data_IF_804516474146
#
_entry.id   IF_804516474146
#
_cell.length_a   1.000
_cell.length_b   1.000
_cell.length_c   1.000
_cell.angle_alpha   90.00
_cell.angle_beta   90.00
_cell.angle_gamma   90.00
#
_symmetry.space_group_name_H-M   'P 1'
#
loop_
_entity.id
_entity.type
_entity.pdbx_description
1 polymer ?
#
# COMPACT_ATOMS: atom_id res chain seq x y z
N UNK A 1 -19.51 -18.83 -2.88
CA UNK A 1 -19.93 -17.33 -2.21
C UNK A 1 -19.87 -16.53 -3.28
N UNK A 2 -19.06 -16.36 -4.61
CA UNK A 2 -18.82 -15.78 -5.68
C UNK A 2 -20.27 -15.34 -6.51
N UNK A 3 -20.55 -16.43 -6.72
CA UNK A 3 -22.05 -16.38 -7.30
C UNK A 3 -23.07 -16.08 -6.81
N UNK A 4 -23.31 -16.19 -5.70
CA UNK A 4 -23.38 -15.13 -4.42
C UNK A 4 -23.69 -13.66 -4.31
N UNK A 5 -22.70 -13.46 -4.28
CA UNK A 5 -22.13 -11.93 -4.88
C UNK A 5 -22.46 -11.53 -5.90
N UNK A 6 -22.36 -12.16 -6.99
CA UNK A 6 -22.81 -11.65 -8.09
C UNK A 6 -24.10 -11.20 -8.41
N UNK A 7 -24.76 -12.24 -7.71
CA UNK A 7 -26.46 -11.91 -7.57
C UNK A 7 -26.98 -10.65 -6.71
N UNK A 8 -25.97 -10.18 -5.70
CA UNK A 8 -26.06 -9.31 -4.95
C UNK A 8 -24.85 -8.49 -5.02
N UNK A 9 -24.78 -7.37 -5.77
CA UNK A 9 -23.39 -6.67 -5.52
C UNK A 9 -23.79 -5.80 -4.71
N UNK A 10 -24.63 -5.57 -4.13
CA UNK A 10 -24.08 -4.84 -2.49
C UNK A 10 -24.32 -5.51 -1.22
N UNK A 11 -24.10 -7.12 -1.07
CA UNK A 11 -23.59 -7.94 -0.49
C UNK A 11 -22.63 -7.26 0.78
N UNK A 12 -21.89 -6.86 0.99
CA UNK A 12 -21.09 -5.89 1.69
C UNK A 12 -21.55 -4.83 2.89
N UNK A 13 -22.58 -4.40 2.01
CA UNK A 13 -23.64 -3.02 2.66
C UNK A 13 -24.41 -3.89 3.56
N UNK A 14 -25.04 -5.72 3.64
CA UNK A 14 -26.34 -6.01 3.83
C UNK A 14 -26.20 -5.63 5.92
N UNK A 15 -27.14 -6.01 6.50
CA UNK A 15 -27.03 -5.59 7.80
C UNK A 15 -26.88 -7.25 8.58
N UNK A 16 -26.63 -8.28 7.61
CA UNK A 16 -26.10 -9.46 7.81
C UNK A 16 -24.47 -9.64 7.98
N UNK A 17 -23.72 -8.80 7.45
CA UNK A 17 -22.20 -8.47 7.52
C UNK A 17 -22.03 -8.22 8.87
N UNK A 18 -20.69 -9.12 9.11
CA UNK A 18 -19.78 -8.74 10.54
C UNK A 18 -18.70 -8.58 9.93
N UNK A 19 -18.13 -7.19 10.11
CA UNK A 19 -16.40 -7.46 9.91
C UNK A 19 -15.71 -7.92 11.08
N UNK A 20 -14.27 -8.09 10.47
CA UNK A 20 -13.45 -7.96 11.80
C UNK A 20 -11.94 -7.38 10.97
N UNK A 21 -11.29 -6.19 11.89
CA UNK A 21 -10.24 -6.04 11.09
C UNK A 21 -9.05 -5.94 12.24
N UNK A 22 -8.18 -6.27 11.53
CA UNK A 22 -7.00 -6.67 12.11
C UNK A 22 -5.71 -6.51 11.88
N UNK A 23 -4.72 -6.27 12.53
CA UNK A 23 -2.71 -6.49 12.19
C UNK A 23 -2.75 -7.95 12.13
N UNK A 24 -2.49 -8.67 11.27
CA UNK A 24 -2.33 -9.94 11.63
C UNK A 24 -1.05 -10.84 12.33
N UNK A 25 -0.18 -9.79 12.46
CA UNK A 25 0.99 -9.99 13.64
C UNK A 25 0.41 -9.74 14.91
N UNK A 26 -0.64 -8.89 14.77
CA UNK A 26 -0.45 -8.48 16.49
C UNK A 26 -2.00 -9.46 17.19
N UNK A 27 -2.65 -9.94 15.78
CA UNK A 27 -3.62 -10.92 15.90
C UNK A 27 -3.80 -12.63 16.14
N UNK A 28 -2.42 -13.03 15.44
CA UNK A 28 -1.99 -14.10 15.39
C UNK A 28 -0.41 -14.37 14.81
N UNK A 29 0.08 -13.42 15.07
CA UNK A 29 1.54 -13.46 14.49
C UNK A 29 2.09 -13.82 13.02
N UNK A 30 1.31 -14.89 12.11
CA UNK A 30 1.51 -14.99 10.85
C UNK A 30 0.40 -15.18 10.18
N UNK A 31 0.35 -15.38 8.93
CA UNK A 31 -0.91 -15.62 7.88
C UNK A 31 -1.09 -17.02 8.28
N UNK A 32 -0.36 -17.86 8.76
CA UNK A 32 -1.05 -19.06 9.13
C UNK A 32 -1.62 -19.69 11.01
N UNK A 33 -0.97 -18.43 11.06
CA UNK A 33 -1.59 -18.53 12.50
C UNK A 33 -3.15 -17.65 12.35
N UNK A 34 -3.14 -16.51 11.56
CA UNK A 34 -4.74 -16.08 11.20
C UNK A 34 -5.51 -17.54 10.76
N UNK A 35 -4.75 -18.40 9.71
CA UNK A 35 -5.77 -19.54 9.13
C UNK A 35 -6.21 -20.23 10.13
N UNK A 36 -5.46 -20.72 11.52
CA UNK A 36 -5.51 -21.40 12.59
C UNK A 36 -6.72 -20.67 13.19
N UNK A 37 -7.05 -19.48 13.43
CA UNK A 37 -8.07 -18.59 13.80
C UNK A 37 -9.45 -18.74 13.59
N UNK A 38 -9.65 -19.31 11.86
CA UNK A 38 -11.15 -19.52 10.90
C UNK A 38 -12.25 -19.96 11.95
N UNK A 39 -11.78 -20.68 12.76
CA UNK A 39 -13.41 -21.40 13.51
C UNK A 39 -13.90 -20.49 14.85
N UNK A 40 -12.42 -19.70 15.23
CA UNK A 40 -12.67 -18.44 16.25
C UNK A 40 -13.76 -17.32 15.19
N UNK A 41 -13.44 -17.17 14.23
CA UNK A 41 -13.78 -16.07 13.54
C UNK A 41 -15.11 -16.58 13.33
N UNK A 42 -15.64 -17.78 12.79
CA UNK A 42 -16.53 -18.27 13.16
C UNK A 42 -18.25 -18.29 13.88
N UNK A 43 -17.42 -18.65 15.22
CA UNK A 43 -17.87 -18.65 16.17
C UNK A 43 -18.35 -17.27 16.85
N UNK A 44 -17.58 -15.99 15.74
CA UNK A 44 -17.88 -14.67 16.62
C UNK A 44 -19.17 -13.84 15.16
N UNK A 45 -19.48 -15.20 13.90
CA UNK A 45 -20.36 -14.55 13.19
C UNK A 45 -19.70 -13.88 12.25
N UNK A 46 -18.40 -13.71 12.03
CA UNK A 46 -17.52 -12.92 11.08
C UNK A 46 -18.02 -13.04 9.49
N UNK A 47 -18.16 -12.32 8.58
CA UNK A 47 -18.67 -12.93 7.16
C UNK A 47 -17.42 -11.72 6.16
N UNK A 48 -16.62 -11.12 6.87
CA UNK A 48 -15.73 -11.01 6.22
C UNK A 48 -14.35 -10.57 6.96
N UNK A 49 -13.29 -10.77 6.93
CA UNK A 49 -11.62 -10.09 7.53
C UNK A 49 -11.04 -9.60 6.75
N UNK A 50 -11.05 -8.01 7.57
CA UNK A 50 -9.90 -7.67 6.82
C UNK A 50 -8.73 -7.54 7.45
N UNK A 51 -7.73 -7.92 6.95
CA UNK A 51 -6.47 -7.66 7.64
C UNK A 51 -5.58 -6.31 6.77
N UNK A 52 -5.42 -5.58 7.86
CA UNK A 52 -4.40 -4.39 7.95
C UNK A 52 -3.25 -5.03 6.96
N UNK A 53 -2.33 -3.36 6.46
CA UNK A 53 -1.54 -4.31 5.53
C UNK A 53 -0.64 -5.26 5.89
N UNK A 54 -0.46 -5.98 4.96
CA UNK A 54 0.57 -7.15 5.07
C UNK A 54 1.01 -7.04 3.61
N UNK A 55 1.61 -6.52 2.60
CA UNK A 55 2.26 -6.51 1.84
C UNK A 55 3.69 -5.64 2.21
N UNK A 56 4.76 -5.95 1.51
CA UNK A 56 6.57 -5.45 2.26
C UNK A 56 6.52 -4.60 2.23
N UNK A 57 6.24 -3.58 3.01
CA UNK A 57 6.70 -2.24 3.23
C UNK A 57 8.37 -1.83 2.99
N UNK A 58 8.81 -0.63 3.20
CA UNK A 58 9.88 -0.28 3.14
C UNK A 58 10.41 -0.43 4.97
N UNK A 59 12.07 -0.89 4.79
CA UNK A 59 12.86 -1.44 6.06
C UNK A 59 12.80 -0.59 6.74
N UNK A 60 12.58 -0.72 8.70
CA UNK A 60 12.60 0.31 9.14
C UNK A 60 11.68 0.92 9.54
N UNK A 61 11.62 2.42 10.34
CA UNK A 61 10.57 3.40 10.87
C UNK A 61 9.54 3.31 9.63
N UNK A 62 8.39 2.26 9.63
CA UNK A 62 7.16 2.79 8.89
C UNK A 62 5.78 2.79 9.34
N UNK A 63 4.77 3.09 8.50
CA UNK A 63 3.80 4.01 9.15
C UNK A 63 2.34 3.01 9.41
N UNK A 64 3.35 1.38 9.81
CA UNK A 64 2.40 0.32 10.21
C UNK A 64 1.81 -0.27 8.67
N UNK A 65 3.27 -0.37 7.93
CA UNK A 65 2.62 -0.97 6.25
C UNK A 65 2.49 -0.52 5.18
N UNK A 66 1.90 0.74 5.68
CA UNK A 66 1.36 1.35 4.79
C UNK A 66 1.99 2.04 3.67
N UNK A 67 3.28 1.89 4.07
CA UNK A 67 4.76 2.49 3.09
C UNK A 67 5.41 1.41 1.85
N UNK A 68 4.30 1.38 1.04
CA UNK A 68 3.98 -0.44 0.51
C UNK A 68 5.80 -0.39 -0.59
N UNK A 69 6.80 -1.29 -0.65
CA UNK A 69 8.05 -1.60 -1.11
C UNK A 69 8.12 -2.11 -2.34
N UNK A 70 6.97 -3.17 -1.89
CA UNK A 70 6.46 -3.86 -2.64
C UNK A 70 5.34 -4.79 -2.81
N UNK A 71 4.46 -4.57 -4.03
CA UNK A 71 3.27 -4.77 -3.83
C UNK A 71 3.32 -6.57 -4.48
N UNK A 72 4.02 -7.35 -5.02
CA UNK A 72 4.50 -8.68 -5.06
C UNK A 72 4.61 -9.30 -4.26
N UNK A 73 4.83 -9.39 -3.02
CA UNK A 73 5.79 -10.20 -2.26
C UNK A 73 4.55 -9.70 -0.43
N UNK A 74 4.26 -10.59 0.26
CA UNK A 74 3.92 -10.63 1.69
C UNK A 74 5.27 -10.22 2.55
N UNK A 75 5.20 -9.22 3.67
CA UNK A 75 5.99 -9.20 4.37
C UNK A 75 6.63 -10.40 4.99
N UNK A 76 7.45 -10.50 5.26
CA UNK A 76 8.38 -11.60 5.41
C UNK A 76 8.48 -12.18 6.73
N UNK A 77 8.02 -11.31 7.58
CA UNK A 77 7.82 -11.88 9.02
C UNK A 77 6.39 -12.54 9.45
N UNK A 78 5.72 -12.48 7.92
CA UNK A 78 3.63 -12.98 8.05
C UNK A 78 3.93 -14.14 7.53
N UNK A 79 5.01 -14.32 6.67
CA UNK A 79 4.66 -15.71 5.65
C UNK A 79 5.00 -15.38 4.33
N UNK A 80 4.31 -16.05 3.85
CA UNK A 80 4.35 -15.97 1.97
C UNK A 80 3.43 -15.72 0.73
N UNK A 81 3.28 -15.58 -0.08
CA UNK A 81 1.91 -15.37 -0.73
C UNK A 81 1.47 -16.78 -1.20
N UNK A 82 2.16 -17.60 -1.30
CA UNK A 82 1.67 -19.05 -0.95
C UNK A 82 0.71 -19.47 0.31
N UNK A 83 1.07 -18.74 1.38
CA UNK A 83 0.26 -18.99 2.33
C UNK A 83 -0.91 -17.79 2.71
N UNK A 84 -0.46 -16.46 2.05
CA UNK A 84 -1.73 -16.26 1.74
C UNK A 84 -3.09 -16.18 1.18
N UNK A 85 -2.53 -17.17 -0.15
CA UNK A 85 -3.09 -18.00 -1.02
C UNK A 85 -3.65 -18.90 -0.26
N UNK A 86 -3.19 -19.79 0.90
CA UNK A 86 -3.98 -20.97 1.46
C UNK A 86 -4.71 -20.26 2.65
N UNK A 87 -4.28 -19.26 3.16
CA UNK A 87 -5.58 -18.60 3.91
C UNK A 87 -6.72 -17.85 3.52
N UNK A 88 -6.48 -17.23 1.76
CA UNK A 88 -7.71 -16.87 0.98
C UNK A 88 -8.37 -18.11 0.70
N UNK A 89 -7.94 -19.25 0.55
CA UNK A 89 -8.68 -20.40 0.18
C UNK A 89 -9.40 -20.63 1.60
N UNK A 90 -8.98 -20.93 2.83
CA UNK A 90 -9.45 -21.39 3.59
C UNK A 90 -10.32 -20.59 3.90
N UNK A 91 -10.56 -19.47 4.08
CA UNK A 91 -11.79 -18.40 4.35
C UNK A 91 -12.70 -18.51 3.57
N UNK A 92 -12.47 -18.74 2.05
CA UNK A 92 -13.26 -18.80 1.41
C UNK A 92 -14.53 -20.25 1.58
N UNK A 93 -13.55 -20.66 2.01
CA UNK A 93 -14.12 -22.38 2.31
C UNK A 93 -15.50 -22.33 3.10
N UNK A 94 -14.65 -21.73 4.35
CA UNK A 94 -15.59 -21.29 5.84
C UNK A 94 -16.74 -20.09 5.47
N UNK A 95 -16.88 -19.33 4.18
CA UNK A 95 -17.50 -18.24 4.26
C UNK A 95 -17.29 -17.03 4.05
N UNK A 96 -16.37 -16.76 4.61
CA UNK A 96 -15.40 -15.80 5.19
C UNK A 96 -14.91 -15.08 3.59
N UNK A 97 -15.38 -13.51 3.62
CA UNK A 97 -14.20 -12.49 3.29
C UNK A 97 -13.32 -12.60 3.01
N UNK A 98 -12.04 -12.50 2.39
CA UNK A 98 -10.87 -11.51 2.71
C UNK A 98 -10.86 -10.41 2.16
N UNK A 99 -10.88 -9.08 2.42
CA UNK A 99 -10.51 -7.86 2.48
C UNK A 99 -9.05 -7.78 2.79
N UNK A 100 -8.00 -7.05 1.88
CA UNK A 100 -6.90 -6.54 2.51
C UNK A 100 -6.57 -5.12 1.62
N UNK A 101 -5.72 -4.31 2.40
CA UNK A 101 -5.84 -2.96 1.97
C UNK A 101 -4.82 -2.81 1.11
N UNK A 102 -5.37 -2.48 -0.03
CA UNK A 102 -4.40 -1.83 -1.63
C UNK A 102 -4.44 -0.25 -1.19
N UNK A 103 -3.11 0.32 -0.76
CA UNK A 103 -2.37 1.32 -0.81
C UNK A 103 -2.00 2.48 -2.41
N UNK A 104 -2.60 2.90 -2.53
CA UNK A 104 -2.75 3.30 -4.64
C UNK A 104 -1.79 4.54 -4.21
N UNK A 105 -2.28 5.57 -3.13
CA UNK A 105 -1.92 6.64 -3.16
C UNK A 105 -0.45 7.37 -3.22
N UNK A 106 0.07 6.39 -2.20
CA UNK A 106 1.66 6.08 -1.81
C UNK A 106 2.50 5.18 -2.62
N UNK A 107 3.64 5.28 -2.41
CA UNK A 107 4.69 4.20 -2.18
C UNK A 107 5.77 4.24 -1.55
N UNK A 108 6.48 3.45 -1.13
CA UNK A 108 7.75 3.57 -0.42
C UNK A 108 8.67 4.36 -1.36
N UNK A 109 9.35 5.47 -0.79
CA UNK A 109 10.99 5.80 -1.85
C UNK A 109 11.67 5.01 -2.46
N UNK A 110 11.49 4.08 -0.92
CA UNK A 110 12.49 2.38 -1.70
C UNK A 110 11.44 1.53 -3.05
N UNK A 111 10.30 2.22 -2.97
CA UNK A 111 9.85 1.05 -4.24
C UNK A 111 10.68 1.72 -5.43
N UNK A 112 10.31 0.15 -6.22
CA UNK A 112 11.32 0.31 -7.91
C UNK A 112 10.80 1.49 -8.92
N UNK A 113 9.70 1.67 -8.62
CA UNK A 113 8.74 2.82 -9.81
C UNK A 113 9.37 4.03 -8.98
N UNK A 114 9.44 4.27 -7.69
CA UNK A 114 10.20 5.94 -6.85
C UNK A 114 11.24 5.75 -7.79
N UNK A 115 11.88 4.97 -7.34
CA UNK A 115 13.59 4.77 -7.74
C UNK A 115 13.56 4.81 -9.33
N UNK A 116 13.11 4.07 -9.99
CA UNK A 116 13.04 4.22 -11.37
C UNK A 116 12.35 6.00 -12.40
N UNK A 117 11.58 6.41 -11.65
CA UNK A 117 11.17 7.75 -11.67
C UNK A 117 12.19 9.01 -11.25
N UNK A 118 13.21 8.67 -10.13
CA UNK A 118 14.19 9.35 -9.32
C UNK A 118 15.17 9.54 -10.82
N UNK A 119 15.70 8.65 -10.89
CA UNK A 119 16.63 8.24 -12.43
C UNK A 119 16.28 8.60 -13.61
N UNK A 120 14.70 9.25 -13.87
CA UNK A 120 13.81 9.83 -14.97
C UNK A 120 13.21 8.99 -16.07
N UNK A 121 13.36 7.26 -15.70
CA UNK A 121 13.08 6.34 -16.34
C UNK A 121 11.59 6.61 -16.38
N UNK A 122 11.29 6.15 -18.06
CA UNK A 122 9.22 6.30 -18.75
C UNK A 122 9.47 4.79 -18.43
N UNK A 123 8.21 4.51 -18.03
CA UNK A 123 6.91 5.55 -17.45
C UNK A 123 6.93 5.82 -16.71
N UNK A 124 7.92 5.53 -15.45
CA UNK A 124 7.32 5.77 -14.06
C UNK A 124 7.76 7.26 -13.47
N UNK A 125 8.20 7.93 -14.61
CA UNK A 125 8.38 9.24 -14.39
C UNK A 125 7.11 10.01 -14.55
N UNK A 126 6.38 9.49 -14.97
CA UNK A 126 5.03 9.93 -15.04
C UNK A 126 4.19 9.42 -14.13
N UNK A 127 4.21 8.37 -13.11
CA UNK A 127 3.45 7.80 -12.16
C UNK A 127 3.55 8.88 -10.60
N UNK A 128 4.79 9.95 -10.77
CA UNK A 128 4.90 10.62 -9.61
C UNK A 128 4.80 12.48 -9.90
N UNK A 129 4.42 12.96 -9.27
CA UNK A 129 4.27 14.68 -8.93
C UNK A 129 5.78 15.11 -8.92
N UNK A 130 6.28 16.10 -10.19
CA UNK A 130 7.50 16.82 -9.70
C UNK A 130 7.20 17.81 -10.19
N UNK A 131 8.04 18.76 -9.07
CA UNK A 131 8.11 20.49 -9.69
C UNK A 131 9.46 20.42 -9.58
N UNK A 132 9.37 21.69 -10.51
CA UNK A 132 10.67 22.33 -11.03
C UNK A 132 11.68 22.86 -9.48
N UNK A 133 10.80 23.64 -8.83
CA UNK A 133 11.26 24.43 -7.88
C UNK A 133 10.15 24.37 -6.33
N UNK A 134 10.34 25.31 -5.66
CA UNK A 134 9.75 25.01 -4.35
C UNK A 134 8.36 26.02 -4.58
N UNK A 135 8.28 26.48 -5.10
CA UNK A 135 7.17 27.68 -5.66
C UNK A 135 5.79 27.53 -5.63
N UNK A 136 5.70 25.95 -6.30
CA UNK A 136 4.31 25.78 -5.96
C UNK A 136 4.23 24.40 -4.82
N UNK A 137 5.23 23.62 -4.42
CA UNK A 137 5.26 23.06 -3.06
C UNK A 137 5.18 24.13 -1.96
N UNK A 138 5.64 24.98 -2.04
CA UNK A 138 5.48 25.43 -0.81
C UNK A 138 4.09 26.63 -0.62
N UNK A 139 3.86 26.33 -1.80
CA UNK A 139 2.07 27.68 -1.54
C UNK A 139 0.92 26.05 -1.07
N UNK A 140 1.15 24.95 -1.78
CA UNK A 140 0.66 23.56 -1.32
C UNK A 140 0.85 23.33 0.33
N UNK A 141 1.55 23.51 0.80
CA UNK A 141 2.60 23.31 2.26
C UNK A 141 2.17 24.26 3.56
N UNK A 142 1.07 25.23 2.75
CA UNK A 142 0.23 25.89 3.55
C UNK A 142 -1.17 25.96 3.77
N UNK A 143 -1.58 25.51 3.20
CA UNK A 143 -2.87 25.09 3.08
C UNK A 143 -3.03 23.40 3.55
N UNK A 144 -1.73 22.59 3.44
CA UNK A 144 -2.15 20.94 3.74
C UNK A 144 -1.24 20.90 5.22
N UNK A 145 -2.62 19.67 5.68
CA UNK A 145 -2.10 19.37 6.95
C UNK A 145 -0.81 18.45 7.13
N UNK A 146 -0.37 19.32 7.66
CA UNK A 146 0.96 18.27 8.86
C UNK A 146 0.77 16.92 8.81
N UNK A 147 0.67 15.85 8.65
CA UNK A 147 0.13 14.46 8.91
C UNK A 147 1.54 13.38 9.88
N UNK A 148 2.24 13.43 9.55
CA UNK A 148 3.32 12.72 10.36
C UNK A 148 4.72 14.23 10.37
N UNK A 149 4.34 14.94 11.50
CA UNK A 149 5.21 15.60 11.91
C UNK A 149 6.79 15.50 12.77
N UNK A 150 6.39 14.07 13.12
CA UNK A 150 7.59 13.69 13.84
C UNK A 150 8.89 12.90 12.89
N UNK A 151 8.42 12.04 11.88
CA UNK A 151 9.02 11.16 10.94
C UNK A 151 9.14 11.71 9.24
N UNK A 152 8.64 12.64 9.06
CA UNK A 152 8.40 12.72 7.65
C UNK A 152 7.97 14.06 7.17
N UNK A 153 8.90 15.13 7.88
CA UNK A 153 7.88 16.34 8.18
C UNK A 153 7.74 17.08 6.89
N UNK A 154 6.57 17.74 6.33
CA UNK A 154 6.48 18.45 4.88
C UNK A 154 5.91 17.63 3.69
N UNK A 155 5.24 17.86 2.95
CA UNK A 155 4.44 17.32 1.93
C UNK A 155 5.21 16.68 0.81
N UNK A 156 6.33 17.42 0.85
CA UNK A 156 7.40 17.65 -0.41
C UNK A 156 8.97 17.53 -0.44
N UNK A 157 9.49 16.17 -0.88
CA UNK A 157 10.87 16.03 -0.71
C UNK A 157 11.63 17.02 -1.98
N UNK A 158 12.62 17.16 -1.02
CA UNK A 158 13.57 17.89 -2.20
C UNK A 158 14.84 16.69 -2.88
N UNK A 159 14.97 16.15 -4.34
CA UNK A 159 15.76 15.29 -4.91
C UNK A 159 16.44 15.90 -5.99
N UNK A 160 17.92 15.95 -5.13
CA UNK A 160 18.81 16.75 -5.85
C UNK A 160 19.62 16.31 -7.04
N UNK A 161 19.39 14.44 -7.43
CA UNK A 161 19.82 13.62 -8.84
C UNK A 161 18.39 14.14 -9.64
N UNK A 162 17.55 14.48 -9.47
CA UNK A 162 16.40 14.90 -10.70
C UNK A 162 16.84 16.17 -11.23
N UNK A 163 16.89 17.06 -10.26
CA UNK A 163 17.46 19.01 -10.58
C UNK A 163 18.90 18.50 -11.43
N UNK A 164 19.95 17.75 -11.46
CA UNK A 164 20.86 17.32 -12.01
C UNK A 164 20.51 16.71 -13.46
N UNK A 165 19.80 15.80 -13.43
CA UNK A 165 19.17 15.37 -15.18
C UNK A 165 17.94 16.17 -15.73
N UNK A 166 17.59 17.02 -15.50
CA UNK A 166 16.85 17.98 -15.86
C UNK A 166 17.53 18.65 -16.34
N UNK A 167 18.30 19.15 -15.46
CA UNK A 167 19.21 20.86 -16.27
C UNK A 167 20.10 19.92 -17.07
N UNK A 168 20.64 19.19 -17.17
CA UNK A 168 21.63 19.08 -18.16
C UNK A 168 20.90 18.13 -19.73
N UNK A 169 19.87 17.54 -19.31
CA UNK A 169 18.91 17.43 -20.81
C UNK A 169 18.37 18.78 -21.45
N UNK A 170 18.28 19.43 -20.44
CA UNK A 170 17.42 21.07 -21.02
C UNK A 170 18.96 21.83 -21.85
N UNK A 171 20.24 21.88 -21.02
CA UNK A 171 21.33 22.54 -22.06
C UNK A 171 21.61 21.56 -22.93
N UNK A 172 21.34 20.28 -23.09
CA UNK A 172 21.57 19.64 -24.47
C UNK A 172 20.75 19.55 -25.41
N UNK A 173 19.41 19.54 -24.94
CA UNK A 173 18.06 20.41 -26.02
C UNK A 173 18.63 21.86 -26.32
N UNK A 174 19.13 22.82 -25.79
CA UNK A 174 19.01 24.09 -25.88
C UNK A 174 20.13 24.09 -26.28
N UNK A 175 21.42 23.30 -26.50
CA UNK A 175 22.85 23.35 -27.21
C UNK A 175 22.74 22.60 -28.74
N UNK A 176 21.46 21.70 -28.65
CA UNK A 176 20.78 20.83 -30.20
C UNK A 176 20.43 22.01 -30.86
N UNK A 177 19.83 22.85 -30.50
CA UNK A 177 18.51 23.95 -31.39
C UNK A 177 19.13 24.76 -31.89
#
# INVERSE_FOLDING_TARGET
LDRRRLLRPDWFSGPDQVGYVCYPDRFAGTLDGVRSKIDYLGELGVTYLHLMPLLQPRSGPDDGGYAVQDYRTVRSDLGTMADLEKLSDALHEAGIALTLDLVLNHVAKEHEWARAAVRGEQPYRDYFLFFRDRTMPDAYERTLPEIFPDFAPGSFTWEEEITHADVRARVEEALAA
#
